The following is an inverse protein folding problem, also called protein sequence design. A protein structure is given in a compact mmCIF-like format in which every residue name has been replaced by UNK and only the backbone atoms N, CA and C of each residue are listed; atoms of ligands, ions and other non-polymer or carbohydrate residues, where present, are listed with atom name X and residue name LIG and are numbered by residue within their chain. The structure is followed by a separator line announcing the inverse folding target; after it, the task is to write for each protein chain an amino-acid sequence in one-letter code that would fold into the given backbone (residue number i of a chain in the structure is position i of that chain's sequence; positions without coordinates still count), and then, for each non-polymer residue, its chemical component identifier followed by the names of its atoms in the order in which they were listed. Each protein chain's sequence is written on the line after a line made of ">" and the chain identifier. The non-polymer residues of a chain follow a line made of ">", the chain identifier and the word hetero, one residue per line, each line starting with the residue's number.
data_IF_458766761357
#
_entry.id   IF_458766761357
#
_cell.length_a   1.000
_cell.length_b   1.000
_cell.length_c   1.000
_cell.angle_alpha   90.00
_cell.angle_beta   90.00
_cell.angle_gamma   90.00
#
_symmetry.space_group_name_H-M   'P 1'
#
loop_
_entity.id
_entity.type
_entity.pdbx_description
1 polymer ?
#
# COMPACT_ATOMS: atom_id res chain seq x y z
N UNK A 1 -2.36 5.75 23.49
CA UNK A 1 -3.35 5.96 22.23
C UNK A 1 -3.11 4.96 21.26
N UNK A 2 -4.23 3.71 21.82
CA UNK A 2 -4.24 2.47 20.81
C UNK A 2 -4.51 3.24 19.34
N UNK A 3 -4.50 2.37 18.34
CA UNK A 3 -4.23 3.10 16.80
C UNK A 3 -6.75 1.78 17.09
N UNK A 4 -7.49 2.94 17.43
CA UNK A 4 -8.53 2.30 17.97
C UNK A 4 -9.10 1.52 16.03
N UNK A 5 -9.75 1.03 16.69
CA UNK A 5 -10.99 0.09 15.42
C UNK A 5 -12.05 0.47 15.13
N UNK A 6 -12.23 2.04 15.21
CA UNK A 6 -12.77 2.69 14.56
C UNK A 6 -13.33 3.71 13.31
N UNK A 7 -11.88 3.16 12.60
CA UNK A 7 -11.42 3.63 11.68
C UNK A 7 -11.36 2.15 10.34
N UNK A 8 -11.57 1.07 10.65
CA UNK A 8 -11.59 0.43 9.28
C UNK A 8 -12.35 0.23 7.80
N UNK A 9 -13.57 1.44 7.95
CA UNK A 9 -14.47 1.23 7.24
C UNK A 9 -13.74 2.94 6.08
N UNK A 10 -13.15 3.90 6.98
CA UNK A 10 -12.46 5.18 6.26
C UNK A 10 -10.96 4.67 5.42
N UNK A 11 -10.36 4.08 6.02
CA UNK A 11 -9.01 3.36 5.90
C UNK A 11 -9.67 2.59 4.52
N UNK A 12 -10.50 1.60 4.60
CA UNK A 12 -11.14 0.79 2.83
C UNK A 12 -11.49 1.62 2.24
N UNK A 13 -12.35 3.40 2.51
CA UNK A 13 -12.73 4.07 1.44
C UNK A 13 -11.60 4.99 0.77
N UNK A 14 -10.59 5.23 2.05
CA UNK A 14 -9.23 6.12 1.37
C UNK A 14 -8.18 4.81 0.28
N UNK A 15 -8.15 3.73 0.70
CA UNK A 15 -7.44 2.81 -0.23
C UNK A 15 -8.12 2.73 -1.53
N UNK A 16 -9.18 2.53 -1.97
CA UNK A 16 -9.90 2.06 -2.58
C UNK A 16 -9.82 3.52 -3.28
N UNK A 17 -9.76 4.74 -2.94
CA UNK A 17 -9.91 6.05 -3.97
C UNK A 17 -8.25 6.22 -4.05
N UNK A 18 -7.20 5.76 -3.58
CA UNK A 18 -5.76 5.82 -4.08
C UNK A 18 -5.83 5.01 -5.09
N UNK A 19 -6.08 3.72 -5.23
CA UNK A 19 -6.56 2.90 -5.86
C UNK A 19 -7.13 3.06 -7.55
N UNK A 20 -8.04 3.77 -7.42
CA UNK A 20 -8.84 4.07 -8.17
C UNK A 20 -8.19 5.54 -9.12
N UNK A 21 -7.38 6.10 -8.06
CA UNK A 21 -6.53 7.09 -9.19
C UNK A 21 -5.18 6.60 -9.84
N UNK A 22 -4.76 5.52 -8.89
CA UNK A 22 -3.22 4.62 -9.97
C UNK A 22 -4.01 3.73 -10.91
N UNK A 23 -5.22 3.35 -11.07
CA UNK A 23 -6.08 2.90 -12.22
C UNK A 23 -6.11 3.80 -13.67
N UNK A 24 -6.58 5.10 -12.96
CA UNK A 24 -6.51 5.95 -14.14
C UNK A 24 -5.26 6.67 -14.36
N UNK A 25 -4.20 6.87 -13.80
CA UNK A 25 -2.54 6.73 -14.19
C UNK A 25 -2.50 5.62 -14.89
N UNK A 26 -2.64 4.25 -14.41
CA UNK A 26 -2.23 3.26 -15.29
C UNK A 26 -3.01 3.14 -16.83
N UNK A 27 -4.16 3.56 -16.68
CA UNK A 27 -4.61 3.83 -18.44
C UNK A 27 -3.96 5.11 -19.04
N UNK A 28 -3.94 6.55 -18.47
CA UNK A 28 -2.91 7.24 -18.70
C UNK A 28 -1.91 7.07 -19.51
N UNK A 29 -0.56 6.07 -19.10
CA UNK A 29 0.45 5.55 -19.58
C UNK A 29 0.13 4.63 -20.74
N UNK A 30 -1.39 4.40 -20.40
CA UNK A 30 -1.76 3.14 -21.76
C UNK A 30 -1.85 3.92 -22.89
N UNK A 31 -2.91 5.23 -23.28
CA UNK A 31 -3.22 6.64 -23.55
C UNK A 31 -1.48 7.03 -24.35
N UNK A 32 -0.67 7.06 -23.42
CA UNK A 32 0.68 8.06 -23.79
C UNK A 32 1.70 6.98 -24.71
N UNK A 33 1.71 5.56 -24.49
CA UNK A 33 2.29 4.82 -25.21
C UNK A 33 1.50 4.77 -26.54
N UNK A 34 -0.50 4.80 -27.25
CA UNK A 34 -0.38 4.44 -28.11
C UNK A 34 -0.36 6.10 -28.82
N UNK A 35 -0.13 7.28 -28.08
CA UNK A 35 0.26 8.91 -28.32
C UNK A 35 1.39 8.22 -29.19
N UNK A 36 2.40 7.56 -28.85
CA UNK A 36 3.94 7.47 -28.88
C UNK A 36 4.35 8.62 -28.80
N UNK A 37 4.03 8.85 -27.13
CA UNK A 37 4.39 9.87 -26.41
C UNK A 37 6.23 9.58 -26.37
N UNK A 38 6.97 10.60 -25.57
CA UNK A 38 8.39 10.20 -25.37
C UNK A 38 8.36 9.01 -24.61
N UNK A 39 9.10 8.40 -24.56
CA UNK A 39 9.90 7.25 -23.65
C UNK A 39 9.90 8.18 -22.17
N UNK A 40 10.89 9.36 -22.05
CA UNK A 40 11.35 9.92 -20.79
C UNK A 40 9.73 10.03 -19.88
N UNK A 41 9.03 10.85 -20.56
CA UNK A 41 7.51 11.11 -19.90
C UNK A 41 6.66 9.61 -19.55
N UNK A 42 6.40 8.72 -20.21
CA UNK A 42 6.14 7.65 -20.00
C UNK A 42 6.78 6.81 -18.27
N UNK A 43 8.33 7.00 -18.61
CA UNK A 43 8.81 6.57 -17.30
C UNK A 43 8.25 7.54 -16.03
N UNK A 44 8.55 8.82 -16.90
CA UNK A 44 8.34 9.84 -15.15
C UNK A 44 6.58 9.22 -14.49
N UNK A 45 6.01 9.33 -15.09
CA UNK A 45 4.26 8.56 -15.36
C UNK A 45 4.69 7.45 -14.31
N UNK A 46 5.30 6.05 -14.98
CA UNK A 46 5.49 5.04 -14.27
C UNK A 46 6.06 4.87 -12.66
N UNK A 47 7.29 5.67 -13.05
CA UNK A 47 7.63 5.88 -11.64
C UNK A 47 6.74 6.90 -10.46
N UNK A 48 5.59 7.31 -11.11
CA UNK A 48 4.18 7.93 -10.11
C UNK A 48 3.48 7.01 -10.13
N UNK A 49 3.33 6.13 -10.90
CA UNK A 49 2.51 4.70 -10.19
C UNK A 49 2.89 4.64 -9.10
N UNK A 50 4.69 3.83 -9.68
CA UNK A 50 5.70 2.97 -8.26
C UNK A 50 5.36 3.51 -7.01
N UNK A 51 5.18 4.85 -6.87
CA UNK A 51 5.20 5.28 -6.07
C UNK A 51 4.15 5.27 -4.82
N UNK A 52 2.97 5.87 -5.62
CA UNK A 52 1.72 6.00 -5.18
C UNK A 52 1.11 4.13 -5.02
N UNK A 53 1.45 3.05 -5.84
CA UNK A 53 1.35 2.11 -5.43
C UNK A 53 1.94 1.06 -4.03
N UNK A 54 3.29 2.03 -3.56
CA UNK A 54 3.82 2.03 -2.68
C UNK A 54 3.38 2.76 -1.26
N UNK A 55 2.81 3.50 -1.53
CA UNK A 55 1.94 3.70 -0.13
C UNK A 55 0.99 3.37 -0.62
N UNK A 56 0.33 3.00 -1.29
CA UNK A 56 -0.96 2.56 -0.59
C UNK A 56 -0.47 0.38 0.36
N UNK A 57 0.38 0.06 -0.28
CA UNK A 57 1.10 -0.94 0.04
C UNK A 57 1.74 -0.63 1.86
N UNK A 58 2.43 0.16 2.08
CA UNK A 58 2.55 0.42 3.53
C UNK A 58 1.26 0.84 4.24
N UNK A 59 0.24 1.53 3.57
CA UNK A 59 -0.65 1.68 4.60
C UNK A 59 -1.30 0.47 5.14
N UNK A 60 -1.71 -0.58 3.70
CA UNK A 60 -2.33 -1.97 4.45
C UNK A 60 -1.18 -2.33 4.98
N UNK A 61 0.08 -2.25 4.99
CA UNK A 61 1.15 -3.34 5.59
C UNK A 61 1.11 -2.88 7.70
N UNK A 62 0.92 -1.39 7.49
CA UNK A 62 1.00 -0.83 8.78
C UNK A 62 -0.26 -1.56 9.65
N UNK A 63 -1.61 -1.66 8.71
CA UNK A 63 -2.63 -1.80 9.48
C UNK A 63 -2.83 -3.60 9.78
N UNK A 64 -1.88 -4.37 8.89
CA UNK A 64 -1.50 -5.59 9.28
C UNK A 64 -0.94 -5.87 10.54
N UNK A 65 0.29 -5.20 10.57
CA UNK A 65 0.87 -4.94 11.53
C UNK A 65 0.07 -4.90 12.99
N UNK A 66 -0.45 -3.76 12.97
CA UNK A 66 -1.28 -3.17 14.00
C UNK A 66 -2.08 -4.04 14.69
N UNK A 67 -3.01 -4.98 13.69
CA UNK A 67 -3.86 -6.21 14.24
C UNK A 67 -3.22 -6.98 14.56
N UNK A 68 -2.22 -7.66 14.11
CA UNK A 68 -1.49 -9.04 14.38
C UNK A 68 -0.20 -8.55 15.81
N UNK A 69 -0.23 -7.47 16.32
CA UNK A 69 0.00 -7.19 17.24
C UNK A 69 -0.84 -6.84 18.71
N UNK A 70 -1.91 -6.42 18.47
CA UNK A 70 -3.18 -6.26 19.35
C UNK A 70 -4.14 -7.86 19.41
N UNK A 71 -3.71 -8.84 18.86
CA UNK A 71 -4.43 -9.89 18.58
C UNK A 71 -3.08 -10.63 19.29
N UNK A 72 -1.91 -10.54 19.15
CA UNK A 72 -0.60 -11.35 19.96
C UNK A 72 -0.61 -10.81 21.20
N UNK A 73 -0.97 -9.39 21.50
CA UNK A 73 -0.98 -9.14 22.44
C UNK A 73 -2.18 -9.31 23.52
N UNK A 74 -3.07 -9.77 22.99
CA UNK A 74 -4.41 -10.36 23.95
C UNK A 74 -4.70 -11.46 24.50
N UNK A 75 -3.07 -12.67 23.26
CA UNK A 75 -3.17 -13.88 23.56
C UNK A 75 -2.00 -14.59 24.28
N UNK A 76 -1.31 -13.48 24.88
CA UNK A 76 -0.03 -13.09 25.61
C UNK A 76 0.89 -14.10 24.84
N UNK A 77 1.11 -13.82 23.27
CA UNK A 77 2.22 -14.68 22.43
C UNK A 77 3.27 -13.57 22.28
N UNK A 78 4.15 -14.25 21.77
CA UNK A 78 5.62 -13.52 21.42
C UNK A 78 5.52 -12.51 20.17
N UNK A 79 5.57 -11.16 20.72
CA UNK A 79 5.23 -10.60 19.54
C UNK A 79 6.61 -10.55 17.79
N UNK A 80 7.86 -10.93 18.23
CA UNK A 80 8.65 -11.65 17.43
C UNK A 80 7.99 -12.18 16.35
N UNK A 81 7.01 -12.65 16.07
CA UNK A 81 6.62 -13.96 15.06
C UNK A 81 5.69 -12.73 14.22
N UNK A 82 5.20 -11.79 14.80
CA UNK A 82 4.78 -10.66 14.32
C UNK A 82 5.49 -9.49 13.55
N UNK A 83 6.41 -9.77 13.82
CA UNK A 83 7.35 -8.50 13.65
C UNK A 83 8.32 -9.17 12.03
N UNK A 84 8.45 -10.85 12.18
CA UNK A 84 9.14 -11.92 11.34
C UNK A 84 8.06 -11.81 10.18
N UNK A 85 6.97 -11.64 9.97
CA UNK A 85 5.58 -11.85 9.30
C UNK A 85 5.64 -10.49 8.73
N UNK A 86 5.70 -9.12 9.36
CA UNK A 86 5.86 -7.91 8.83
C UNK A 86 6.98 -7.87 7.81
N UNK A 87 8.65 -8.42 8.13
CA UNK A 87 9.41 -7.87 7.99
C UNK A 87 9.66 -8.72 6.28
N UNK A 88 8.71 -9.89 6.78
CA UNK A 88 8.47 -10.94 5.21
C UNK A 88 7.84 -10.38 3.95
N UNK A 89 6.71 -9.37 4.39
CA UNK A 89 5.89 -9.35 3.49
C UNK A 89 6.83 -7.41 3.10
N UNK A 90 7.45 -6.62 4.09
CA UNK A 90 7.98 -5.44 3.75
C UNK A 90 8.92 -5.29 2.42
N UNK A 91 10.11 -6.84 2.64
CA UNK A 91 10.99 -7.26 1.66
C UNK A 91 10.55 -6.63 0.24
N UNK A 92 9.11 -7.08 0.40
CA UNK A 92 8.48 -7.37 -1.37
C UNK A 92 8.57 -5.80 -2.07
N UNK A 93 8.64 -4.72 -1.01
CA UNK A 93 8.78 -3.62 -1.52
C UNK A 93 10.11 -3.01 -1.36
N UNK A 94 11.06 -3.25 -1.22
CA UNK A 94 12.48 -3.14 -1.04
C UNK A 94 13.25 -3.79 -2.59
#
# INVERSE_FOLDING_TARGET
>A
MSPNLENQAELQQELLTRLRKIEGQVRGVQKMIAENRSCSDIVIQLAAIKAAVNRVGFSVLACHLASSIEENMSQGKDLTASLDDFMSVFKKFS
#
